data_IF_879833534113
#
_entry.id   IF_879833534113
#
_cell.length_a   1.000
_cell.length_b   1.000
_cell.length_c   1.000
_cell.angle_alpha   90.00
_cell.angle_beta   90.00
_cell.angle_gamma   90.00
#
_symmetry.space_group_name_H-M   'P 1'
#
loop_
_entity.id
_entity.type
_entity.pdbx_description
1 polymer ?
#
# COMPACT_ATOMS: atom_id res chain seq x y z
N UNK A 1 -5.39 -18.06 -2.60
CA UNK A 1 -3.90 -17.25 -3.72
C UNK A 1 -2.85 -17.93 -3.83
N UNK A 2 -2.18 -17.98 -4.81
CA UNK A 2 -0.75 -18.53 -5.12
C UNK A 2 0.36 -17.94 -5.28
N UNK A 3 1.59 -17.67 -4.95
CA UNK A 3 2.94 -16.87 -5.68
C UNK A 3 2.51 -16.75 -7.31
N UNK A 4 2.90 -16.17 -7.80
CA UNK A 4 2.96 -15.60 -8.71
C UNK A 4 4.10 -15.41 -9.30
N UNK A 5 4.98 -14.65 -8.60
CA UNK A 5 6.31 -14.15 -8.79
C UNK A 5 7.13 -13.79 -7.54
N UNK A 6 8.17 -14.74 -7.26
CA UNK A 6 9.11 -14.48 -6.39
C UNK A 6 10.48 -13.40 -7.08
N UNK A 7 10.96 -12.55 -6.19
CA UNK A 7 12.12 -11.89 -6.05
C UNK A 7 13.07 -11.97 -5.12
N UNK A 8 14.28 -12.13 -5.14
CA UNK A 8 15.09 -12.27 -4.10
C UNK A 8 16.32 -11.16 -4.47
N UNK A 9 16.64 -10.35 -3.26
CA UNK A 9 17.51 -9.23 -3.60
C UNK A 9 18.36 -9.55 -2.08
N UNK A 10 19.32 -8.95 -1.90
CA UNK A 10 20.27 -8.68 -1.59
C UNK A 10 20.41 -7.48 -0.78
N UNK A 11 20.33 -6.68 0.79
CA UNK A 11 20.49 -5.58 0.72
C UNK A 11 21.48 -5.65 1.76
N UNK A 12 22.09 -3.99 1.56
CA UNK A 12 23.57 -3.85 1.97
C UNK A 12 23.12 -3.65 3.73
N UNK A 13 22.39 -3.58 4.03
CA UNK A 13 22.30 -3.62 6.25
C UNK A 13 21.31 -4.68 6.75
N UNK A 14 21.43 -4.69 7.78
CA UNK A 14 21.00 -5.09 8.57
C UNK A 14 19.32 -5.52 8.60
N UNK A 15 19.01 -6.78 8.50
CA UNK A 15 17.85 -7.40 8.51
C UNK A 15 16.77 -6.47 9.24
N UNK A 16 17.04 -6.56 10.37
CA UNK A 16 16.24 -5.46 11.30
C UNK A 16 15.95 -3.97 11.10
N UNK A 17 17.17 -3.27 10.41
CA UNK A 17 16.88 -2.37 10.05
C UNK A 17 16.35 -2.26 9.14
N UNK A 18 16.58 -3.10 7.97
CA UNK A 18 15.36 -3.12 6.88
C UNK A 18 13.92 -3.23 7.54
N UNK A 19 13.86 -4.19 8.19
CA UNK A 19 12.36 -4.01 8.29
C UNK A 19 11.59 -3.76 9.49
N UNK A 20 12.23 -2.28 10.13
CA UNK A 20 11.90 -1.71 11.02
C UNK A 20 11.07 -0.18 9.65
N UNK A 21 12.62 0.16 8.85
CA UNK A 21 11.65 1.12 7.70
C UNK A 21 10.56 0.29 6.89
N UNK A 22 9.70 -0.54 7.19
CA UNK A 22 8.52 -1.20 7.16
C UNK A 22 7.48 -0.89 7.84
N UNK A 23 7.43 -0.55 8.94
CA UNK A 23 6.72 -0.78 10.12
C UNK A 23 6.82 0.42 10.71
N UNK A 24 6.41 2.00 9.53
CA UNK A 24 6.89 3.57 10.00
C UNK A 24 6.78 4.10 8.46
N UNK A 25 5.63 5.10 8.61
CA UNK A 25 5.45 5.75 7.50
C UNK A 25 6.50 7.38 7.94
N UNK A 26 7.17 7.58 9.09
CA UNK A 26 7.67 8.92 8.57
C UNK A 26 8.88 9.37 8.01
N UNK A 27 9.48 8.12 7.47
CA UNK A 27 10.59 7.96 6.68
C UNK A 27 10.17 8.80 5.04
N UNK A 28 8.30 9.18 4.78
CA UNK A 28 7.93 9.09 3.65
C UNK A 28 8.64 10.56 3.29
N UNK A 29 8.48 11.25 4.52
CA UNK A 29 8.34 12.76 3.84
C UNK A 29 9.44 13.24 3.50
N UNK A 30 10.80 12.27 3.73
CA UNK A 30 12.37 13.14 3.22
C UNK A 30 12.78 11.73 1.97
N UNK A 31 12.05 10.22 2.36
CA UNK A 31 12.53 8.87 1.02
C UNK A 31 11.67 9.27 0.18
N UNK A 32 10.20 9.71 0.18
CA UNK A 32 9.19 9.68 -0.70
C UNK A 32 8.12 10.44 -0.61
N UNK A 33 8.71 11.48 -0.99
CA UNK A 33 8.74 13.06 -1.42
C UNK A 33 7.15 13.34 -2.52
N UNK A 34 7.19 12.29 -3.19
CA UNK A 34 6.26 12.38 -4.22
C UNK A 34 5.08 11.86 -3.20
N UNK A 35 5.29 10.74 -2.57
CA UNK A 35 3.94 10.20 -1.84
C UNK A 35 3.18 11.12 -1.17
N UNK A 36 4.09 12.17 -0.39
CA UNK A 36 3.54 13.25 0.47
C UNK A 36 2.13 13.90 0.07
N UNK A 37 1.44 13.55 -1.12
CA UNK A 37 0.14 14.21 -1.64
C UNK A 37 -0.63 13.38 -1.68
N UNK A 38 -0.32 11.90 -1.38
CA UNK A 38 -1.75 11.00 -1.39
C UNK A 38 -1.20 9.95 -0.29
N UNK A 39 -0.23 9.99 0.18
CA UNK A 39 -0.16 9.09 1.27
C UNK A 39 0.91 9.78 2.53
N UNK A 40 -0.46 10.18 3.41
CA UNK A 40 0.04 10.94 4.25
C UNK A 40 0.80 10.41 5.76
N UNK A 41 2.23 10.37 6.00
CA UNK A 41 2.96 9.80 6.51
C UNK A 41 2.44 9.78 7.83
N UNK A 42 2.00 10.67 8.48
CA UNK A 42 1.62 10.91 9.86
C UNK A 42 0.13 10.28 9.92
N UNK A 43 -0.51 9.70 9.14
CA UNK A 43 -2.37 9.41 9.43
C UNK A 43 -1.93 7.73 8.85
N UNK A 44 -1.30 7.52 9.99
CA UNK A 44 -0.51 6.16 10.08
C UNK A 44 -1.56 5.02 11.35
N UNK A 45 -1.77 3.95 11.76
CA UNK A 45 -2.16 3.36 12.71
C UNK A 45 -1.73 1.92 13.24
N UNK A 46 -1.55 2.18 13.88
CA UNK A 46 -0.78 0.84 14.52
C UNK A 46 -1.12 -0.04 15.51
N UNK A 47 -1.55 -1.44 15.47
CA UNK A 47 -2.00 -2.16 16.76
C UNK A 47 -0.90 -3.66 17.01
N UNK A 48 -0.96 -3.82 18.10
CA UNK A 48 -0.36 -4.45 18.53
C UNK A 48 -1.39 -5.66 19.42
N UNK A 49 -0.69 -7.32 18.58
CA UNK A 49 -1.57 -8.49 19.11
C UNK A 49 -0.81 -9.18 19.76
N UNK A 50 -0.97 -9.19 20.61
CA UNK A 50 0.30 -10.00 21.73
C UNK A 50 1.37 -9.33 21.71
N UNK A 51 2.38 -10.36 21.70
CA UNK A 51 4.05 -10.57 21.82
C UNK A 51 4.66 -10.26 20.15
N UNK A 52 4.13 -10.76 19.46
CA UNK A 52 4.51 -11.40 17.98
C UNK A 52 3.80 -10.83 17.08
N UNK A 53 3.13 -10.27 16.76
CA UNK A 53 1.60 -9.89 15.74
C UNK A 53 1.59 -8.11 15.96
N UNK A 54 1.91 -7.47 15.05
CA UNK A 54 1.46 -6.15 14.50
C UNK A 54 0.69 -5.75 13.82
N UNK A 55 -0.20 -4.79 13.60
CA UNK A 55 -1.10 -4.35 12.62
C UNK A 55 -0.30 -2.95 11.89
N UNK A 56 -0.09 -2.50 11.08
CA UNK A 56 0.35 -0.86 10.60
C UNK A 56 -0.70 -1.04 9.25
N UNK A 57 -1.44 0.47 9.45
CA UNK A 57 -2.24 0.56 8.18
C UNK A 57 -1.90 2.37 8.05
N UNK A 58 -1.30 2.57 6.40
CA UNK A 58 -0.70 3.32 5.76
C UNK A 58 -2.00 3.64 5.06
N UNK A 59 -2.70 5.27 5.51
CA UNK A 59 -3.81 5.08 4.71
C UNK A 59 -3.26 6.11 3.32
N UNK A 60 -3.86 6.11 2.40
CA UNK A 60 -3.86 6.16 1.23
C UNK A 60 -4.96 7.32 0.63
N UNK A 61 -4.49 8.28 0.01
CA UNK A 61 -5.84 9.32 -0.06
C UNK A 61 -5.64 10.29 0.37
N UNK A 62 -4.91 10.87 1.68
CA UNK A 62 -4.88 11.57 2.27
C UNK A 62 -3.05 12.26 2.29
N UNK A 63 -3.43 13.81 1.78
CA UNK A 63 -2.18 14.46 2.20
C UNK A 63 -1.18 14.43 3.49
N UNK A 64 -0.12 14.50 3.75
CA UNK A 64 0.53 14.77 4.72
C UNK A 64 0.56 15.97 5.34
N UNK A 65 0.14 15.58 6.80
CA UNK A 65 -0.13 17.06 7.37
C UNK A 65 1.06 17.57 7.33
N UNK A 66 2.24 17.50 7.79
CA UNK A 66 3.28 18.56 7.01
C UNK A 66 3.24 19.34 5.93
N UNK A 67 2.73 19.02 4.80
CA UNK A 67 2.34 20.29 3.66
C UNK A 67 1.36 20.79 4.46
N UNK A 68 1.32 22.58 4.94
CA UNK A 68 1.08 23.31 5.55
C UNK A 68 -0.08 24.14 4.42
N UNK A 69 0.84 24.82 3.41
CA UNK A 69 0.79 25.18 2.23
C UNK A 69 0.79 24.52 1.16
N UNK A 70 -0.24 25.00 0.28
CA UNK A 70 -0.69 24.66 -1.12
C UNK A 70 -1.61 23.34 -1.52
N UNK A 71 -2.09 22.60 -0.29
CA UNK A 71 -2.20 21.19 -0.04
C UNK A 71 -3.25 21.28 -1.59
N UNK A 72 -3.13 20.05 -1.66
CA UNK A 72 -3.71 19.56 -2.87
C UNK A 72 -5.42 19.53 -2.74
N UNK A 73 -5.59 19.97 -3.72
CA UNK A 73 -7.61 19.91 -3.29
C UNK A 73 -8.08 17.97 -3.54
N UNK A 74 -9.46 18.17 -3.29
CA UNK A 74 -9.63 16.44 -3.32
C UNK A 74 -9.68 15.67 -5.24
N UNK A 75 -9.90 16.69 -5.86
CA UNK A 75 -9.45 16.86 -7.52
C UNK A 75 -8.00 16.40 -7.91
N UNK A 76 -7.08 16.46 -7.06
CA UNK A 76 -5.52 16.88 -7.56
C UNK A 76 -5.22 15.49 -6.83
N UNK A 77 -6.04 15.26 -6.04
CA UNK A 77 -5.42 13.79 -5.07
C UNK A 77 -6.07 12.69 -5.73
N UNK A 78 -7.27 12.92 -6.38
CA UNK A 78 -7.61 11.76 -7.37
C UNK A 78 -6.99 11.56 -8.38
N UNK A 79 -6.68 12.61 -9.05
CA UNK A 79 -5.46 12.81 -10.06
C UNK A 79 -4.55 12.23 -9.96
N UNK A 80 -3.33 12.45 -8.86
CA UNK A 80 -2.29 11.36 -8.46
C UNK A 80 -2.40 10.49 -8.16
N UNK A 81 -3.28 10.02 -7.38
CA UNK A 81 -3.55 8.57 -7.15
C UNK A 81 -4.17 7.60 -8.55
N UNK A 82 -4.61 8.41 -9.87
CA UNK A 82 -4.46 7.91 -11.38
C UNK A 82 -3.63 8.28 -12.12
N UNK A 83 -2.31 8.42 -11.44
CA UNK A 83 -1.41 8.58 -12.37
C UNK A 83 -0.65 10.01 -12.60
N UNK A 84 -1.42 11.06 -12.64
CA UNK A 84 -0.99 12.62 -12.93
C UNK A 84 0.12 12.69 -11.99
N UNK A 85 0.59 14.12 -12.64
CA UNK A 85 1.42 15.13 -11.10
C UNK A 85 0.31 16.31 -10.80
N UNK A 86 0.91 16.34 -9.82
CA UNK A 86 0.35 17.96 -9.26
C UNK A 86 0.54 19.31 -10.19
N UNK A 87 -0.35 19.81 -10.65
CA UNK A 87 -0.26 20.56 -11.64
C UNK A 87 -0.72 20.44 -12.75
N UNK A 88 -1.11 19.36 -13.18
CA UNK A 88 -1.22 18.82 -14.34
C UNK A 88 -2.79 19.04 -14.86
N UNK A 89 -3.60 19.09 -15.97
CA UNK A 89 -4.98 19.44 -16.30
C UNK A 89 -5.84 18.50 -15.65
N UNK A 90 -6.53 18.63 -15.14
CA UNK A 90 -7.77 18.22 -14.73
C UNK A 90 -8.25 16.90 -15.65
N UNK A 91 -8.05 15.58 -14.53
CA UNK A 91 -8.14 14.04 -15.35
C UNK A 91 -10.02 14.27 -15.80
N UNK A 92 -10.27 13.50 -16.17
CA UNK A 92 -11.87 13.10 -16.78
C UNK A 92 -12.59 12.67 -15.65
N UNK A 93 -12.05 11.83 -14.94
CA UNK A 93 -12.70 11.70 -13.64
C UNK A 93 -12.71 12.46 -12.41
N UNK A 94 -14.14 12.57 -12.36
CA UNK A 94 -14.46 14.21 -11.31
C UNK A 94 -14.76 13.43 -9.96
N UNK A 95 -14.52 13.99 -9.03
CA UNK A 95 -15.02 14.26 -7.58
C UNK A 95 -16.11 14.67 -6.93
N UNK A 96 -17.19 13.86 -7.58
CA UNK A 96 -18.34 14.66 -7.31
C UNK A 96 -18.42 15.13 -5.55
N UNK A 97 -19.77 16.20 -5.68
CA UNK A 97 -19.40 16.95 -4.66
C UNK A 97 -20.39 16.69 -3.28
N UNK A 98 -19.71 16.53 -2.64
CA UNK A 98 -19.86 16.07 -0.98
C UNK A 98 -19.55 14.34 -0.65
N UNK A 99 -18.15 14.03 -1.80
CA UNK A 99 -17.10 13.04 -1.73
C UNK A 99 -15.82 13.42 -1.48
N UNK A 100 -14.95 12.40 -1.40
CA UNK A 100 -13.52 12.70 -1.33
C UNK A 100 -13.11 11.62 -2.41
N UNK A 101 -11.61 12.12 -2.95
CA UNK A 101 -10.81 11.24 -3.83
C UNK A 101 -10.85 9.81 -3.21
N UNK A 102 -10.50 9.69 -1.61
CA UNK A 102 -10.67 7.97 -1.97
C UNK A 102 -11.37 7.14 -1.77
N UNK A 103 -12.86 7.80 -1.28
CA UNK A 103 -14.37 7.04 -2.17
C UNK A 103 -14.23 6.86 -3.60
N UNK A 104 -13.81 7.93 -4.17
CA UNK A 104 -13.59 7.91 -5.54
C UNK A 104 -13.20 6.71 -6.42
N UNK A 105 -11.98 6.72 -5.92
CA UNK A 105 -9.99 5.53 -6.13
C UNK A 105 -10.60 4.33 -5.96
N UNK A 106 -11.64 4.02 -4.41
CA UNK A 106 -11.52 2.99 -4.06
C UNK A 106 -13.17 2.35 -4.86
N UNK A 107 -13.83 2.82 -5.72
CA UNK A 107 -15.00 2.40 -6.37
C UNK A 107 -14.13 1.96 -7.71
N UNK A 108 -13.39 2.67 -8.11
CA UNK A 108 -12.74 2.76 -9.30
C UNK A 108 -11.75 1.19 -8.99
N UNK A 109 -10.61 1.27 -8.16
CA UNK A 109 -10.06 -0.18 -7.62
C UNK A 109 -11.31 -1.49 -7.24
N UNK A 110 -12.01 -1.38 -6.98
CA UNK A 110 -13.12 -2.30 -6.72
C UNK A 110 -13.68 -2.91 -7.79
N UNK A 111 -13.48 -2.21 -9.19
CA UNK A 111 -14.47 -2.70 -10.27
C UNK A 111 -13.61 -2.55 -11.49
N UNK A 112 -12.03 -2.26 -10.82
CA UNK A 112 -10.84 -2.62 -12.43
C UNK A 112 -10.71 -4.77 -11.53
N UNK A 113 -10.47 -4.89 -10.37
CA UNK A 113 -10.23 -6.24 -9.58
C UNK A 113 -11.27 -6.85 -10.24
N UNK A 114 -12.53 -5.77 -9.43
CA UNK A 114 -14.10 -7.07 -10.22
C UNK A 114 -13.67 -7.51 -11.40
N UNK A 115 -13.32 -6.52 -12.71
CA UNK A 115 -13.52 -7.15 -13.74
C UNK A 115 -12.10 -8.29 -13.92
N UNK A 116 -10.71 -8.28 -13.54
CA UNK A 116 -9.83 -8.34 -13.66
C UNK A 116 -9.73 -9.90 -12.67
N UNK A 117 -10.16 -10.19 -11.74
CA UNK A 117 -10.49 -11.28 -10.91
C UNK A 117 -11.67 -12.23 -11.01
N UNK A 118 -12.80 -11.50 -11.82
CA UNK A 118 -14.10 -11.97 -11.69
C UNK A 118 -15.20 -12.21 -10.34
N UNK A 119 -14.51 -11.45 -9.86
CA UNK A 119 -15.04 -11.57 -8.10
C UNK A 119 -15.89 -10.31 -7.78
N UNK A 120 -16.64 -9.79 -7.25
CA UNK A 120 -17.01 -8.58 -6.76
C UNK A 120 -16.31 -8.34 -5.38
N UNK A 121 -15.94 -6.91 -5.51
CA UNK A 121 -15.29 -6.31 -4.37
C UNK A 121 -16.02 -5.20 -3.49
N UNK A 122 -17.22 -5.19 -3.87
CA UNK A 122 -18.24 -4.30 -3.48
C UNK A 122 -18.74 -4.19 -2.00
N UNK A 123 -18.27 -4.83 -1.57
CA UNK A 123 -18.84 -5.24 -0.22
C UNK A 123 -17.37 -4.97 0.99
N UNK A 124 -16.52 -4.30 0.10
CA UNK A 124 -14.90 -3.98 0.86
C UNK A 124 -15.25 -1.83 1.39
N UNK A 125 -14.71 -1.92 2.41
CA UNK A 125 -15.00 -0.53 2.95
C UNK A 125 -13.57 -0.25 1.89
N UNK A 126 -13.58 1.12 1.82
CA UNK A 126 -12.40 2.17 1.64
C UNK A 126 -10.92 1.80 2.04
N UNK A 127 -10.93 1.70 3.20
CA UNK A 127 -9.89 1.14 4.04
C UNK A 127 -8.95 -0.07 3.19
N UNK A 128 -10.13 -1.42 3.15
CA UNK A 128 -9.62 -2.51 2.75
C UNK A 128 -9.42 -2.47 1.12
N UNK A 129 -9.60 -1.37 0.52
CA UNK A 129 -9.93 -1.25 -0.93
C UNK A 129 -8.35 -0.87 -1.46
N UNK A 130 -8.16 0.30 -0.80
CA UNK A 130 -6.88 0.92 -1.08
C UNK A 130 -5.88 1.45 0.06
N UNK A 131 -5.86 1.31 1.07
CA UNK A 131 -4.86 1.66 2.55
C UNK A 131 -3.95 0.52 2.34
N UNK A 132 -2.73 0.65 2.64
CA UNK A 132 -1.92 -0.63 3.05
C UNK A 132 -2.03 -1.01 4.43
N UNK A 133 -2.51 -1.97 4.55
CA UNK A 133 -2.78 -2.84 5.69
C UNK A 133 -1.66 -3.53 5.05
N UNK A 134 -0.50 -3.63 6.56
CA UNK A 134 0.11 -4.43 6.85
C UNK A 134 0.41 -5.27 8.27
N UNK A 135 0.48 -6.56 8.00
CA UNK A 135 0.44 -7.53 9.09
C UNK A 135 2.30 -7.72 9.67
N UNK A 136 2.83 -7.50 10.13
CA UNK A 136 4.05 -7.89 10.80
C UNK A 136 3.71 -9.34 11.98
N UNK A 137 4.46 -10.26 11.32
CA UNK A 137 4.47 -11.89 12.27
C UNK A 137 6.33 -11.73 12.53
N UNK A 138 6.35 -11.73 13.66
CA UNK A 138 7.87 -12.19 14.66
C UNK A 138 8.21 -13.10 14.07
N UNK A 139 9.53 -13.88 13.13
CA UNK A 139 10.68 -12.49 13.58
C UNK A 139 11.23 -11.46 12.05
N UNK A 140 10.14 -11.85 11.43
CA UNK A 140 10.71 -11.26 9.88
C UNK A 140 9.78 -11.33 9.19
N UNK A 141 8.28 -11.48 9.22
CA UNK A 141 7.76 -11.93 7.96
C UNK A 141 6.20 -10.69 7.77
N UNK A 142 5.95 -10.13 6.54
CA UNK A 142 5.17 -9.29 6.63
C UNK A 142 4.17 -9.69 5.72
N UNK A 143 2.86 -9.13 5.57
CA UNK A 143 1.77 -9.93 4.85
C UNK A 143 0.90 -8.77 4.72
N UNK A 144 0.69 -8.44 3.44
CA UNK A 144 -0.36 -7.55 2.89
C UNK A 144 -1.60 -7.92 2.06
N UNK A 145 -3.07 -8.00 2.93
CA UNK A 145 -4.28 -9.43 2.96
C UNK A 145 -4.97 -7.70 1.86
N UNK A 146 -4.37 -6.64 1.68
CA UNK A 146 -5.10 -5.55 0.96
C UNK A 146 -5.72 -6.50 -0.19
N UNK A 147 -6.44 -5.38 -0.94
CA UNK A 147 -6.60 -5.42 -2.53
C UNK A 147 -5.50 -5.08 -3.57
N UNK A 148 -4.92 -4.21 -3.16
CA UNK A 148 -3.91 -3.66 -4.21
C UNK A 148 -2.81 -3.89 -3.75
N UNK A 149 -1.92 -4.47 -2.59
CA UNK A 149 -0.73 -5.13 -2.84
C UNK A 149 -0.87 -6.50 -2.42
N UNK A 150 -1.54 -7.35 -2.93
CA UNK A 150 -1.32 -9.09 -2.35
C UNK A 150 -0.10 -8.97 -2.49
N UNK A 151 0.65 -9.05 -1.49
CA UNK A 151 1.88 -9.70 -1.35
C UNK A 151 2.44 -10.07 -0.07
N UNK A 152 3.98 -11.04 0.20
CA UNK A 152 4.12 -11.17 1.48
C UNK A 152 5.66 -11.21 1.12
N UNK A 153 6.21 -10.49 2.16
CA UNK A 153 7.91 -10.57 2.40
C UNK A 153 8.66 -10.48 3.54
N UNK A 154 10.17 -10.76 3.59
CA UNK A 154 10.21 -11.32 4.70
C UNK A 154 11.91 -10.96 4.40
N UNK A 155 12.49 -10.63 5.60
CA UNK A 155 13.91 -9.82 5.78
C UNK A 155 14.74 -10.73 6.39
N UNK A 156 15.77 -11.95 5.74
CA UNK A 156 16.25 -12.61 6.62
C UNK A 156 17.56 -12.36 6.86
N UNK A 157 18.17 -12.67 8.12
CA UNK A 157 20.07 -12.36 8.28
C UNK A 157 20.91 -12.67 7.17
N UNK A 158 21.74 -11.83 6.20
CA UNK A 158 22.81 -12.66 6.01
C UNK A 158 23.91 -12.13 6.17
N UNK A 159 24.55 -11.96 7.49
CA UNK A 159 25.63 -11.52 8.67
C UNK A 159 24.85 -10.10 8.98
N UNK A 160 25.76 -10.05 9.77
CA UNK A 160 25.62 -8.30 10.19
C UNK A 160 25.28 -7.40 9.63
N UNK A 161 25.54 -7.35 8.52
CA UNK A 161 25.36 -5.95 7.60
C UNK A 161 24.64 -6.28 6.32
N UNK A 162 24.65 -7.13 6.43
CA UNK A 162 23.66 -7.91 4.88
C UNK A 162 22.21 -8.41 5.36
N UNK A 163 20.83 -8.60 4.18
CA UNK A 163 19.87 -9.16 4.71
C UNK A 163 19.62 -9.63 2.89
N UNK A 164 18.82 -10.79 3.31
CA UNK A 164 18.27 -11.44 2.19
C UNK A 164 16.84 -10.98 2.28
N UNK A 165 16.14 -10.33 1.07
CA UNK A 165 14.76 -9.36 1.38
C UNK A 165 14.00 -10.59 0.12
N UNK A 166 13.33 -11.00 0.51
CA UNK A 166 12.41 -12.19 0.01
C UNK A 166 10.65 -11.52 -0.47
N UNK A 167 10.59 -10.89 -1.71
CA UNK A 167 9.26 -10.70 -1.77
C UNK A 167 8.34 -11.47 -2.96
N UNK A 168 7.18 -12.10 -2.26
CA UNK A 168 6.53 -13.07 -2.81
C UNK A 168 4.95 -12.21 -3.89
N UNK A 169 5.05 -12.04 -4.96
CA UNK A 169 3.32 -11.48 -4.94
C UNK A 169 2.79 -12.69 -4.94
N UNK A 170 1.69 -12.26 -4.38
CA UNK A 170 0.01 -13.37 -4.65
C UNK A 170 -0.57 -13.09 -5.65
N UNK A 171 -1.19 -13.80 -6.31
CA UNK A 171 -1.87 -13.89 -7.59
C UNK A 171 -3.73 -14.73 -6.77
N UNK A 172 -4.90 -14.13 -6.97
CA UNK A 172 -6.04 -14.78 -6.14
C UNK A 172 -6.25 -16.09 -7.33
N UNK A 173 -6.96 -16.74 -7.21
CA UNK A 173 -7.61 -18.09 -7.98
C UNK A 173 -8.49 -17.42 -8.74
N UNK A 174 -8.76 -17.71 -10.32
CA UNK A 174 -9.52 -17.67 -10.81
C UNK A 174 -10.02 -19.21 -10.86
N UNK A 175 -11.26 -18.85 -10.88
CA UNK A 175 -12.09 -20.24 -11.88
C UNK A 175 -11.92 -19.96 -13.49
N UNK A 176 -11.17 -21.57 -13.45
CA UNK A 176 -10.95 -21.81 -15.05
C UNK A 176 -10.08 -21.38 -16.11
N UNK A 177 -8.97 -20.87 -14.69
CA UNK A 177 -7.47 -20.56 -15.44
C UNK A 177 -6.84 -21.50 -14.92
N UNK A 178 -5.70 -21.92 -15.96
CA UNK A 178 -4.45 -22.77 -15.72
C UNK A 178 -3.46 -22.28 -14.58
N UNK A 179 -3.45 -23.00 -13.34
CA UNK A 179 -2.32 -22.45 -12.37
C UNK A 179 -0.83 -22.77 -12.77
N UNK A 180 0.37 -22.27 -12.39
CA UNK A 180 1.41 -22.73 -12.66
C UNK A 180 1.40 -23.81 -11.30
#
# INVERSE_FOLDING_TARGET
RYIETHVTKKLPCNWKAAAEAFLEAYHVLETHSEGVYTAGDANADYDIFGDHISRFVHTIGYTSPHIVENRPSQQEILDILLGRKLGDDTGSVKVPEGSTAREVYARIVQEEMGEKYKSDFSHLTVTETIDSIEYFVFPNAFFFPGLQLPMVYRFRPDGVDHAIFDLLFLRPYVEGENQP
#
